data_IF_752820189018
#
_entry.id   IF_752820189018
#
_cell.length_a   1.000
_cell.length_b   1.000
_cell.length_c   1.000
_cell.angle_alpha   90.00
_cell.angle_beta   90.00
_cell.angle_gamma   90.00
#
_symmetry.space_group_name_H-M   'P 1'
#
loop_
_entity.id
_entity.type
_entity.pdbx_description
1 polymer ?
#
# COMPACT_ATOMS: atom_id res chain seq x y z
N UNK A 1 13.47 12.79 -4.15
CA UNK A 1 12.01 12.64 -4.03
C UNK A 1 11.64 13.12 -2.82
N UNK A 2 10.84 13.66 -2.38
CA UNK A 2 10.01 13.81 -1.12
C UNK A 2 9.40 12.45 -0.83
N UNK A 3 9.48 11.85 0.47
CA UNK A 3 9.24 10.45 0.73
C UNK A 3 7.48 10.86 0.90
N UNK A 4 6.63 9.55 0.04
CA UNK A 4 5.44 9.44 0.68
C UNK A 4 4.64 8.94 2.21
N UNK A 5 4.07 9.44 2.64
CA UNK A 5 3.81 9.23 4.26
C UNK A 5 2.11 9.34 4.08
N UNK A 6 1.58 8.60 5.30
CA UNK A 6 0.21 8.54 5.70
C UNK A 6 -0.18 10.01 6.18
N UNK A 7 -0.72 11.07 5.42
CA UNK A 7 -1.43 12.55 5.63
C UNK A 7 -2.74 11.74 6.32
N UNK A 8 -3.17 12.69 7.12
CA UNK A 8 -4.71 12.99 7.72
C UNK A 8 -5.85 12.75 6.57
N UNK A 9 -5.32 13.31 5.40
CA UNK A 9 -6.60 12.83 4.20
C UNK A 9 -6.71 11.64 3.98
N UNK A 10 -5.28 11.05 4.36
CA UNK A 10 -5.50 9.51 3.50
C UNK A 10 -6.13 8.56 4.54
N UNK A 11 -6.02 8.95 5.84
CA UNK A 11 -6.67 7.81 7.25
C UNK A 11 -8.19 7.87 6.64
N UNK A 12 -8.51 6.37 6.87
CA UNK A 12 -9.84 6.29 6.65
C UNK A 12 -10.27 5.73 8.22
N UNK A 13 -9.63 5.96 9.13
CA UNK A 13 -10.09 5.51 11.09
C UNK A 13 -10.04 4.26 10.68
N UNK A 14 -9.94 3.26 10.19
CA UNK A 14 -10.12 1.85 10.40
C UNK A 14 -8.45 1.45 10.59
N UNK A 15 -7.87 1.50 12.10
CA UNK A 15 -6.20 1.45 12.13
C UNK A 15 -5.89 0.02 11.59
N UNK A 16 -6.30 -1.24 10.92
CA UNK A 16 -5.68 -2.18 10.47
C UNK A 16 -5.23 -1.93 8.54
N UNK A 17 -6.06 -0.80 8.44
CA UNK A 17 -6.01 -0.06 6.91
C UNK A 17 -4.96 0.64 6.99
N UNK A 18 -5.32 1.92 7.59
CA UNK A 18 -4.16 2.90 8.14
C UNK A 18 -2.89 2.22 7.93
N UNK A 19 -2.67 1.29 8.91
CA UNK A 19 -1.00 0.38 8.74
C UNK A 19 -0.90 -0.17 7.95
N UNK A 20 -2.00 -0.58 6.77
CA UNK A 20 -1.26 -1.35 5.91
C UNK A 20 -1.10 -0.13 4.81
N UNK A 21 -1.81 1.00 4.84
CA UNK A 21 -1.07 1.97 3.57
C UNK A 21 0.17 2.52 4.27
N UNK A 22 0.78 2.63 5.76
CA UNK A 22 1.78 2.82 6.09
C UNK A 22 2.93 2.30 5.41
N UNK A 23 2.32 0.56 5.57
CA UNK A 23 3.13 -0.23 4.61
C UNK A 23 3.69 -0.13 3.12
N UNK A 24 2.11 0.37 2.21
CA UNK A 24 2.73 0.39 0.62
C UNK A 24 3.52 1.39 0.49
N UNK A 25 2.94 2.90 1.26
CA UNK A 25 4.17 4.07 1.39
C UNK A 25 5.87 3.94 1.70
N UNK A 26 5.99 2.98 2.70
CA UNK A 26 7.16 2.39 2.88
C UNK A 26 7.41 1.60 1.80
N UNK A 27 6.96 0.36 0.99
CA UNK A 27 7.42 -0.50 0.09
C UNK A 27 7.63 0.36 -1.00
N UNK A 28 7.07 1.68 -1.71
CA UNK A 28 6.86 2.64 -2.50
C UNK A 28 7.53 3.67 -2.41
N UNK A 29 8.32 3.78 -1.41
CA UNK A 29 9.54 4.86 -1.13
C UNK A 29 10.72 3.65 -0.89
N UNK A 30 11.04 2.57 -1.07
CA UNK A 30 11.83 1.94 -1.49
C UNK A 30 12.40 2.05 -2.93
N UNK A 31 11.61 1.57 -3.94
CA UNK A 31 11.62 1.82 -5.15
C UNK A 31 12.35 3.08 -5.32
N UNK A 32 12.19 4.18 -4.47
CA UNK A 32 12.53 5.31 -5.30
C UNK A 32 14.11 5.66 -4.56
N UNK A 33 14.69 4.91 -3.52
CA UNK A 33 15.81 4.58 -3.00
C UNK A 33 17.03 4.59 -4.23
N UNK A 34 18.04 5.60 -4.00
CA UNK A 34 19.07 5.81 -4.93
C UNK A 34 19.63 4.41 -5.11
N UNK A 35 19.85 3.24 -3.71
CA UNK A 35 20.27 2.32 -4.12
C UNK A 35 19.17 1.37 -4.96
N UNK A 36 18.14 1.35 -4.65
CA UNK A 36 17.23 0.39 -5.88
C UNK A 36 16.79 0.85 -7.18
N UNK A 37 17.14 2.35 -7.48
CA UNK A 37 16.77 2.48 -8.64
C UNK A 37 18.47 2.63 -9.61
N UNK A 38 19.10 1.71 -8.52
CA UNK A 38 20.37 2.07 -9.43
C UNK A 38 21.00 0.66 -9.78
N UNK A 39 20.23 -0.15 -9.51
CA UNK A 39 20.17 -1.89 -9.99
C UNK A 39 19.02 -2.40 -10.36
N UNK A 40 18.87 -2.60 -12.01
CA UNK A 40 17.52 -3.30 -12.47
C UNK A 40 17.01 -4.05 -11.63
N UNK A 41 17.57 -5.35 -11.06
CA UNK A 41 17.41 -6.42 -10.64
C UNK A 41 16.78 -6.35 -9.33
N UNK A 42 17.34 -5.61 -8.45
CA UNK A 42 16.80 -4.64 -7.17
C UNK A 42 15.09 -4.09 -7.32
N UNK A 43 15.53 -3.35 -8.22
CA UNK A 43 14.26 -3.00 -8.71
C UNK A 43 12.98 -3.04 -9.53
N UNK A 44 13.49 -4.39 -9.87
CA UNK A 44 12.27 -5.23 -10.46
C UNK A 44 12.14 -6.38 -9.06
N UNK A 45 12.55 -6.36 -8.19
CA UNK A 45 12.39 -6.89 -6.94
C UNK A 45 11.67 -6.00 -5.96
N UNK A 46 11.76 -5.38 -6.44
CA UNK A 46 11.19 -3.78 -5.12
C UNK A 46 9.67 -3.26 -5.79
N UNK A 47 9.72 -3.75 -7.14
CA UNK A 47 7.95 -3.75 -7.53
C UNK A 47 7.51 -4.69 -7.34
N UNK A 48 7.92 -6.29 -7.66
CA UNK A 48 7.43 -7.13 -7.17
C UNK A 48 7.19 -7.44 -5.72
N UNK A 49 7.77 -6.56 -4.69
CA UNK A 49 7.32 -6.62 -3.71
C UNK A 49 5.68 -6.12 -3.42
N UNK A 50 6.02 -4.80 -3.47
CA UNK A 50 4.60 -3.78 -3.76
C UNK A 50 3.67 -4.38 -4.64
N UNK A 51 3.52 -5.28 -5.67
CA UNK A 51 2.47 -5.39 -6.04
C UNK A 51 1.69 -6.51 -5.06
N UNK A 52 2.28 -7.24 -4.98
CA UNK A 52 2.15 -8.26 -4.11
C UNK A 52 1.41 -7.72 -2.76
N UNK A 53 1.82 -7.11 -2.09
CA UNK A 53 1.31 -6.24 -0.78
C UNK A 53 0.29 -5.13 -1.62
N UNK A 54 0.12 -4.54 -2.41
CA UNK A 54 -0.85 -4.18 -3.17
C UNK A 54 -2.29 -4.71 -2.97
N UNK A 55 -1.97 -6.04 -3.71
CA UNK A 55 -2.95 -7.25 -4.01
C UNK A 55 -3.31 -8.13 -2.56
N UNK A 56 -2.74 -7.81 -1.38
CA UNK A 56 -3.13 -7.71 -0.02
C UNK A 56 -3.97 -7.33 0.35
N UNK A 57 -3.31 -6.10 0.26
CA UNK A 57 -4.44 -4.73 0.94
C UNK A 57 -5.73 -4.47 0.27
N UNK A 58 -5.47 -4.82 -1.11
CA UNK A 58 -7.42 -4.57 -1.86
C UNK A 58 -8.13 -5.25 -1.03
N UNK A 59 -7.50 -6.85 -0.81
CA UNK A 59 -8.17 -8.01 -0.25
C UNK A 59 -8.82 -7.58 1.21
N UNK A 60 -7.95 -7.05 2.28
CA UNK A 60 -8.33 -6.13 3.70
C UNK A 60 -9.51 -5.50 3.65
N UNK A 61 -9.26 -4.58 2.56
CA UNK A 61 -10.41 -3.49 1.92
C UNK A 61 -11.84 -4.67 1.66
N UNK A 62 -11.53 -4.94 0.97
CA UNK A 62 -12.22 -5.92 0.69
C UNK A 62 -13.93 -6.65 1.34
N UNK A 63 -12.72 -7.27 2.23
CA UNK A 63 -13.09 -8.12 3.53
C UNK A 63 -13.46 -7.02 4.74
N UNK A 64 -12.66 -5.61 4.96
CA UNK A 64 -13.33 -4.73 5.49
C UNK A 64 -14.81 -4.14 5.29
N UNK A 65 -15.28 -3.68 3.95
CA UNK A 65 -16.29 -3.66 3.46
C UNK A 65 -17.27 -4.34 3.66
N UNK A 66 -16.88 -5.34 3.10
CA UNK A 66 -17.71 -6.53 3.23
C UNK A 66 -18.58 -6.58 5.33
N UNK A 67 -17.73 -6.52 5.91
CA UNK A 67 -17.62 -6.78 7.32
C UNK A 67 -18.69 -5.69 7.85
N UNK A 68 -18.60 -4.39 7.04
CA UNK A 68 -18.99 -3.48 7.86
C UNK A 68 -20.68 -2.47 6.73
N UNK A 69 -20.96 -3.59 5.73
CA UNK A 69 -22.09 -3.93 5.59
C UNK A 69 -21.76 -2.06 4.24
N UNK A 70 -20.58 -2.24 4.00
CA UNK A 70 -20.72 -0.72 2.73
C UNK A 70 -21.58 -0.65 1.81
N UNK A 71 -22.30 0.21 1.56
CA UNK A 71 -23.42 0.56 0.63
C UNK A 71 -22.75 0.40 -0.55
N UNK A 72 -21.61 0.53 -1.25
CA UNK A 72 -21.13 0.83 -2.72
C UNK A 72 -19.63 -0.23 -3.04
N UNK A 73 -20.29 -1.62 -2.01
CA UNK A 73 -19.25 -2.91 -2.20
C UNK A 73 -19.94 -3.52 -3.58
N UNK A 74 -19.82 -3.05 -4.70
CA UNK A 74 -20.02 -4.06 -6.17
C UNK A 74 -19.91 -5.04 -5.88
N UNK A 75 -21.03 -6.02 -6.19
CA UNK A 75 -20.70 -7.42 -5.96
C UNK A 75 -20.63 -8.52 -7.63
#
# INVERSE_FOLDING_TARGET
MKPLELTDDLKTGIIDIDDQHRELFRWANEIFSDEVMADDKKLHEAVDNLDNYVGYHFRAEEYAMEKYDYDRLEK
#
